data_IF_028080158079
#
_entry.id   IF_028080158079
#
_cell.length_a   1.000
_cell.length_b   1.000
_cell.length_c   1.000
_cell.angle_alpha   90.00
_cell.angle_beta   90.00
_cell.angle_gamma   90.00
#
_symmetry.space_group_name_H-M   'P 1'
#
loop_
_entity.id
_entity.type
_entity.pdbx_description
1 polymer ?
#
# COMPACT_ATOMS: atom_id res chain seq x y z
N UNK A 1 -0.47 -16.90 -14.16
CA UNK A 1 -2.06 -15.88 -14.51
C UNK A 1 -0.94 -14.52 -14.51
N UNK A 2 -1.67 -13.20 -16.04
CA UNK A 2 -1.39 -12.49 -15.79
C UNK A 2 -2.54 -11.06 -14.93
N UNK A 3 -1.99 -10.40 -14.68
CA UNK A 3 -2.87 -9.58 -13.88
C UNK A 3 -2.78 -8.00 -14.46
N UNK A 4 -3.60 -7.44 -15.25
CA UNK A 4 -3.49 -6.82 -16.59
C UNK A 4 -3.74 -5.33 -15.83
N UNK A 5 -3.03 -3.97 -16.06
CA UNK A 5 -3.63 -2.86 -15.15
C UNK A 5 -5.28 -2.50 -15.36
N UNK A 6 -6.25 -2.67 -13.93
CA UNK A 6 -8.10 -2.25 -14.43
C UNK A 6 -7.81 -0.75 -14.96
N UNK A 7 -8.91 -0.22 -14.44
CA UNK A 7 -9.40 0.85 -14.46
C UNK A 7 -8.73 1.97 -13.45
N UNK A 8 -9.24 1.37 -12.67
CA UNK A 8 -8.33 2.27 -11.60
C UNK A 8 -6.96 2.89 -11.20
N UNK A 9 -6.20 1.84 -11.61
CA UNK A 9 -4.29 1.89 -11.73
C UNK A 9 -4.48 2.84 -12.48
N UNK A 10 -5.37 2.45 -14.16
CA UNK A 10 -5.05 3.46 -15.10
C UNK A 10 -5.39 5.02 -15.21
N UNK A 11 -6.41 5.25 -14.46
CA UNK A 11 -7.05 6.49 -13.50
C UNK A 11 -6.14 7.07 -12.16
N UNK A 12 -5.49 6.46 -11.96
CA UNK A 12 -4.76 7.09 -10.66
C UNK A 12 -3.23 6.32 -11.09
N UNK A 13 -2.48 7.35 -11.88
CA UNK A 13 -1.10 7.14 -11.96
C UNK A 13 0.20 7.49 -11.68
N UNK A 14 -0.38 8.75 -10.80
CA UNK A 14 0.50 10.23 -10.54
C UNK A 14 -0.30 10.60 -9.07
N UNK A 15 0.90 10.85 -8.34
CA UNK A 15 0.77 11.79 -7.16
C UNK A 15 -0.48 12.83 -7.65
N UNK A 16 -0.37 13.59 -8.53
CA UNK A 16 -1.31 14.39 -8.66
C UNK A 16 -2.97 14.47 -9.08
N UNK A 17 -3.13 13.05 -9.80
CA UNK A 17 -4.29 12.65 -9.73
C UNK A 17 -5.06 12.01 -8.71
N UNK A 18 -4.08 11.50 -7.73
CA UNK A 18 -4.08 10.40 -6.13
C UNK A 18 -5.05 11.92 -5.47
N UNK A 19 -4.20 13.04 -5.52
CA UNK A 19 -4.63 14.39 -5.33
C UNK A 19 -6.42 14.56 -5.61
N UNK A 20 -6.38 14.77 -6.70
CA UNK A 20 -7.76 15.33 -7.28
C UNK A 20 -8.85 14.38 -6.64
N UNK A 21 -8.51 12.82 -6.33
CA UNK A 21 -9.35 11.85 -6.23
C UNK A 21 -9.74 12.66 -5.06
N UNK A 22 -8.37 12.44 -4.10
CA UNK A 22 -9.05 12.51 -2.78
C UNK A 22 -9.59 13.76 -2.03
N UNK A 23 -9.21 14.72 -3.18
CA UNK A 23 -9.59 16.25 -2.95
C UNK A 23 -11.24 16.31 -3.10
N UNK A 24 -11.74 15.90 -4.26
CA UNK A 24 -12.98 16.31 -4.85
C UNK A 24 -13.87 15.10 -4.13
N UNK A 25 -13.88 14.36 -3.64
CA UNK A 25 -14.71 13.75 -2.63
C UNK A 25 -14.80 14.58 -1.00
N UNK A 26 -16.07 14.12 -0.13
CA UNK A 26 -16.83 14.44 0.71
C UNK A 26 -15.98 13.49 1.80
N UNK A 27 -15.16 12.66 1.47
CA UNK A 27 -13.69 11.71 1.76
C UNK A 27 -12.78 12.88 2.35
N UNK A 28 -12.44 13.41 3.64
CA UNK A 28 -11.79 13.97 4.20
C UNK A 28 -10.49 13.25 4.45
N UNK A 29 -9.70 13.28 3.30
CA UNK A 29 -8.70 12.72 3.20
C UNK A 29 -7.51 12.85 4.47
N UNK A 30 -7.69 11.57 5.47
CA UNK A 30 -7.53 11.17 6.22
C UNK A 30 -6.61 11.95 7.33
N UNK A 31 -7.23 11.98 8.42
CA UNK A 31 -5.90 12.94 9.49
C UNK A 31 -4.75 11.75 9.78
N UNK A 32 -5.41 10.80 9.40
CA UNK A 32 -4.09 9.38 9.69
C UNK A 32 -2.73 9.80 9.00
N UNK A 33 -3.26 9.89 7.65
CA UNK A 33 -2.32 9.81 6.41
C UNK A 33 -1.13 11.25 6.75
N UNK A 34 -1.80 12.17 7.05
CA UNK A 34 -1.03 13.52 7.54
C UNK A 34 -0.02 12.74 8.78
N UNK A 35 -0.70 12.56 9.89
CA UNK A 35 0.21 11.84 10.90
C UNK A 35 1.13 10.82 10.24
N UNK A 36 0.74 9.78 9.89
CA UNK A 36 1.68 9.06 9.10
C UNK A 36 2.77 10.17 8.28
N UNK A 37 2.74 10.63 7.51
CA UNK A 37 3.63 10.99 6.44
C UNK A 37 4.52 11.96 7.81
N UNK A 38 4.10 13.02 8.61
CA UNK A 38 4.93 13.65 9.47
C UNK A 38 6.01 12.67 10.11
N UNK A 39 5.52 11.35 10.74
CA UNK A 39 6.18 10.36 11.49
C UNK A 39 6.98 9.45 10.58
N UNK A 40 6.84 9.36 9.29
CA UNK A 40 7.69 8.72 8.54
C UNK A 40 8.83 9.64 7.80
N UNK A 41 8.25 11.03 7.87
CA UNK A 41 9.35 12.04 6.90
C UNK A 41 10.36 11.87 8.55
N UNK A 42 10.59 11.63 9.54
CA UNK A 42 10.75 12.00 10.54
C UNK A 42 11.95 10.48 10.98
N UNK A 43 10.99 9.37 11.04
CA UNK A 43 12.11 8.22 10.98
C UNK A 43 12.82 7.56 10.02
N UNK A 44 12.58 8.21 8.56
CA UNK A 44 13.21 8.23 7.46
C UNK A 44 14.37 9.35 7.15
N UNK A 45 14.27 10.30 7.48
CA UNK A 45 14.99 11.56 7.69
C UNK A 45 16.41 11.08 7.01
N UNK A 46 16.58 11.66 5.63
CA UNK A 46 18.12 11.90 5.20
C UNK A 46 17.47 10.31 4.10
N UNK A 47 17.06 9.28 4.35
CA UNK A 47 16.38 8.00 2.80
C UNK A 47 15.69 8.77 1.51
N UNK A 48 16.77 8.80 0.70
CA UNK A 48 16.56 8.30 -1.04
C UNK A 48 15.26 7.75 -0.99
N UNK A 49 14.95 6.74 -0.02
CA UNK A 49 13.39 6.53 -0.44
C UNK A 49 12.14 7.00 -0.46
N UNK A 50 12.60 7.87 0.77
CA UNK A 50 11.18 8.55 1.56
C UNK A 50 10.43 8.92 0.02
N UNK A 51 10.96 9.93 -0.53
CA UNK A 51 9.79 10.49 -1.81
C UNK A 51 8.79 9.47 -2.04
N UNK A 52 10.05 8.19 -3.12
CA UNK A 52 9.04 7.24 -3.72
C UNK A 52 7.91 6.48 -2.66
N UNK A 53 8.47 6.54 -1.75
CA UNK A 53 7.32 5.71 -0.42
C UNK A 53 5.90 6.67 -0.19
N UNK A 54 6.32 7.94 0.07
CA UNK A 54 5.27 8.80 0.53
C UNK A 54 4.58 8.67 -0.79
N UNK A 55 4.91 8.98 -2.19
CA UNK A 55 4.46 9.13 -3.23
C UNK A 55 3.74 7.43 -3.56
N UNK A 56 3.98 6.54 -2.84
CA UNK A 56 3.31 5.13 -3.13
C UNK A 56 2.36 4.67 -2.38
N UNK A 57 2.10 5.23 -1.24
CA UNK A 57 1.66 5.33 -0.43
C UNK A 57 -0.16 6.10 -0.42
N UNK A 58 0.18 7.00 -0.87
CA UNK A 58 -0.80 8.08 -1.33
C UNK A 58 -1.40 7.31 -2.63
N UNK A 59 -0.69 7.43 -3.56
CA UNK A 59 -1.68 6.52 -4.55
C UNK A 59 -2.14 4.95 -4.57
N UNK A 60 -1.60 4.26 -3.35
CA UNK A 60 -2.49 3.13 -3.18
C UNK A 60 -3.81 3.44 -2.56
N UNK A 61 -2.93 4.69 -0.91
CA UNK A 61 -4.54 5.06 -0.70
C UNK A 61 -5.50 5.45 -1.40
N UNK A 62 -5.62 6.08 -2.14
CA UNK A 62 -6.49 6.81 -3.76
C UNK A 62 -6.79 5.53 -4.33
N UNK A 63 -6.41 4.88 -4.76
CA UNK A 63 -6.61 3.18 -4.92
C UNK A 63 -7.62 2.45 -4.39
N UNK A 64 -7.10 2.40 -3.11
CA UNK A 64 -7.89 1.90 -2.56
C UNK A 64 -9.60 2.49 -2.18
N UNK A 65 -9.28 3.81 -1.90
CA UNK A 65 -10.46 4.16 -1.76
C UNK A 65 -11.52 5.05 -2.65
N UNK A 66 -10.87 4.90 -3.72
CA UNK A 66 -11.85 4.55 -5.15
C UNK A 66 -12.18 3.20 -5.63
N UNK A 67 -11.42 2.07 -5.06
CA UNK A 67 -11.76 0.55 -5.61
C UNK A 67 -12.73 0.39 -4.50
N UNK A 68 -12.33 0.34 -3.45
CA UNK A 68 -12.75 -0.48 -2.32
C UNK A 68 -13.77 0.11 -1.04
N UNK A 69 -13.56 1.67 -1.18
CA UNK A 69 -13.81 2.32 0.34
C UNK A 69 -14.79 3.41 0.05
N UNK A 70 -14.31 4.45 0.57
CA UNK A 70 -15.87 5.13 0.70
C UNK A 70 -16.06 6.67 -0.56
N UNK A 71 -15.16 6.04 -1.97
CA UNK A 71 -15.34 6.69 -2.92
C UNK A 71 -15.96 5.69 -4.25
N UNK A 72 -15.74 4.36 -3.60
CA UNK A 72 -16.31 3.04 -4.44
C UNK A 72 -17.96 3.62 -4.75
N UNK A 73 -18.40 3.01 -5.98
CA UNK A 73 -19.52 2.81 -6.54
C UNK A 73 -20.43 1.26 -5.14
N UNK A 74 -19.32 0.57 -5.26
CA UNK A 74 -18.93 -0.69 -4.48
C UNK A 74 -18.48 -0.54 -3.27
N UNK A 75 -18.72 -0.46 -2.00
CA UNK A 75 -17.67 -0.08 -0.90
C UNK A 75 -17.69 -1.47 -0.06
N UNK A 76 -16.61 -2.15 -0.21
CA UNK A 76 -16.06 -2.79 0.76
C UNK A 76 -16.21 -2.66 2.75
N UNK A 77 -16.94 -3.55 3.22
CA UNK A 77 -16.94 -3.29 4.81
C UNK A 77 -15.28 -3.14 5.42
N UNK A 78 -14.58 -3.92 4.88
CA UNK A 78 -13.33 -4.28 5.75
C UNK A 78 -12.41 -3.54 4.88
N UNK A 79 -11.78 -4.46 3.52
CA UNK A 79 -10.79 -4.31 2.51
C UNK A 79 -11.28 -2.66 2.14
N UNK A 80 -10.88 -1.47 2.59
CA UNK A 80 -10.87 -0.12 1.96
C UNK A 80 -9.78 0.86 2.87
N UNK A 81 -10.09 2.12 1.98
CA UNK A 81 -8.80 3.12 2.71
C UNK A 81 -8.70 2.78 4.49
N UNK A 82 -9.90 2.39 5.15
CA UNK A 82 -9.80 2.50 6.85
C UNK A 82 -8.89 1.54 7.16
N UNK A 83 -8.68 0.15 6.72
CA UNK A 83 -8.19 -0.76 6.80
C UNK A 83 -6.45 -0.39 6.92
N UNK A 84 -6.34 0.49 5.77
CA UNK A 84 -5.17 1.19 5.54
C UNK A 84 -4.47 2.14 6.65
N UNK A 85 -5.81 3.12 6.85
CA UNK A 85 -5.87 3.65 8.31
C UNK A 85 -5.57 3.10 9.40
N UNK A 86 -6.34 1.80 9.81
CA UNK A 86 -5.88 0.78 10.92
C UNK A 86 -4.36 0.45 10.48
N UNK A 87 -3.72 0.03 9.98
CA UNK A 87 -2.60 -0.45 9.99
C UNK A 87 -1.41 0.30 9.71
N UNK A 88 -1.71 1.92 8.79
CA UNK A 88 -0.28 2.62 9.34
C UNK A 88 -0.40 3.15 10.95
N UNK A 89 -1.51 3.24 11.68
CA UNK A 89 -1.78 3.43 13.16
C UNK A 89 -0.83 2.43 13.72
N UNK A 90 -1.33 0.93 13.66
CA UNK A 90 -0.25 -0.02 14.30
C UNK A 90 0.75 0.44 13.87
N UNK A 91 1.62 0.56 12.74
CA UNK A 91 2.88 0.86 12.34
C UNK A 91 3.31 1.88 13.58
N UNK A 92 2.63 2.74 13.15
CA UNK A 92 3.42 3.79 14.10
C UNK A 92 3.15 3.72 15.37
N UNK A 93 2.51 2.54 16.27
CA UNK A 93 2.60 2.23 17.78
C UNK A 93 3.70 1.26 17.56
N UNK A 94 3.46 0.22 16.47
CA UNK A 94 4.85 -0.63 16.51
C UNK A 94 6.31 -0.15 16.80
N UNK A 95 6.09 1.40 16.16
CA UNK A 95 7.68 2.21 15.98
C UNK A 95 7.82 2.85 17.60
N UNK A 96 7.18 2.42 18.56
CA UNK A 96 7.63 2.75 20.05
C UNK A 96 7.46 1.76 20.93
N UNK A 97 7.54 0.79 20.24
CA UNK A 97 8.56 -0.41 20.96
C UNK A 97 9.97 -0.38 21.71
N UNK A 98 10.30 -0.93 22.58
CA UNK A 98 11.75 -0.77 23.16
C UNK A 98 12.70 -1.37 21.38
N UNK A 99 12.13 -2.36 21.27
CA UNK A 99 13.18 -3.27 20.22
C UNK A 99 12.70 -2.80 18.84
N UNK A 100 12.27 -1.60 18.50
CA UNK A 100 12.11 -1.09 17.23
C UNK A 100 13.06 -0.32 16.57
N UNK A 101 14.19 -0.21 17.25
CA UNK A 101 15.42 0.51 16.71
C UNK A 101 16.16 -0.90 15.98
N UNK A 102 15.93 -1.93 16.57
CA UNK A 102 16.33 -3.11 15.32
C UNK A 102 15.79 -3.15 13.77
N UNK A 103 15.03 -2.49 13.63
CA UNK A 103 13.84 -2.09 12.51
C UNK A 103 14.92 -1.08 11.98
N UNK A 104 15.64 -1.21 10.63
CA UNK A 104 16.39 -0.50 9.95
C UNK A 104 15.43 0.87 8.96
N UNK A 105 15.87 2.17 8.55
CA UNK A 105 15.18 3.07 7.85
C UNK A 105 14.16 2.77 6.44
N UNK A 106 15.14 2.17 5.64
CA UNK A 106 14.05 0.70 4.67
C UNK A 106 13.52 0.00 5.42
N UNK A 107 13.08 -0.64 6.20
CA UNK A 107 12.26 -1.55 6.83
C UNK A 107 11.19 -0.30 7.54
N UNK A 108 10.98 0.51 7.59
CA UNK A 108 10.05 1.23 7.90
C UNK A 108 8.99 1.23 6.55
N UNK A 109 10.02 1.93 5.50
CA UNK A 109 9.61 2.28 4.24
C UNK A 109 8.74 0.77 3.66
N UNK A 110 9.18 -0.54 3.42
CA UNK A 110 8.68 -1.32 3.32
C UNK A 110 7.11 -1.63 3.91
N UNK A 111 7.77 -1.94 5.17
CA UNK A 111 6.36 -1.79 6.26
C UNK A 111 4.69 -0.71 5.54
N UNK A 112 5.59 0.16 5.35
CA UNK A 112 4.85 1.92 5.33
C UNK A 112 3.60 1.39 3.83
N UNK A 113 4.66 0.90 3.08
CA UNK A 113 4.15 0.40 1.34
C UNK A 113 3.64 -1.28 1.90
N UNK A 114 3.98 -2.02 2.30
CA UNK A 114 3.19 -3.28 2.39
C UNK A 114 1.68 -2.96 3.32
N UNK A 115 1.22 -2.48 4.03
CA UNK A 115 0.43 -1.85 4.84
C UNK A 115 -0.81 -1.04 4.04
N UNK A 116 0.24 -0.01 2.86
CA UNK A 116 -0.60 0.48 1.92
C UNK A 116 -1.39 -0.46 0.67
N UNK A 117 -0.25 -1.55 0.53
CA UNK A 117 -0.38 -1.96 -1.18
C UNK A 117 -0.76 -3.33 -1.33
N UNK A 118 -0.95 -4.10 0.06
CA UNK A 118 -1.05 -5.69 0.44
C UNK A 118 -2.75 -6.45 -0.44
N UNK A 119 -3.08 -5.03 0.08
CA UNK A 119 -4.89 -5.38 -0.41
C UNK A 119 -5.65 -5.13 -1.40
N UNK A 120 -4.70 -4.19 -2.08
CA UNK A 120 -5.36 -3.53 -3.36
C UNK A 120 -5.83 -4.39 -4.34
N UNK A 121 -6.10 -5.24 -4.49
CA UNK A 121 -6.99 -6.11 -5.54
C UNK A 121 -7.68 -7.24 -4.62
N UNK A 122 -9.04 -7.13 -4.61
CA UNK A 122 -9.85 -7.91 -3.60
C UNK A 122 -11.13 -8.21 -4.58
N UNK A 123 -11.32 -7.97 -5.87
CA UNK A 123 -12.13 -8.72 -6.57
C UNK A 123 -11.97 -10.16 -7.22
N UNK A 124 -10.89 -10.65 -7.22
CA UNK A 124 -10.15 -12.52 -7.63
C UNK A 124 -10.91 -13.06 -6.54
N UNK A 125 -12.09 -13.76 -7.14
CA UNK A 125 -12.22 -15.37 -6.77
C UNK A 125 -11.24 -16.13 -5.98
N UNK A 126 -11.18 -16.99 -4.88
CA UNK A 126 -10.58 -18.16 -4.33
C UNK A 126 -10.74 -18.92 -5.61
N UNK A 127 -8.91 -19.03 -5.83
CA UNK A 127 -8.68 -20.18 -6.85
C UNK A 127 -8.44 -21.37 -5.94
N UNK A 128 -8.55 -22.21 -5.61
CA UNK A 128 -8.12 -23.27 -4.49
C UNK A 128 -6.52 -23.92 -4.73
N UNK A 129 -5.92 -23.41 -6.27
CA UNK A 129 -5.20 -24.40 -6.92
C UNK A 129 -3.73 -23.40 -6.26
N UNK A 130 -3.34 -22.76 -6.31
CA UNK A 130 -2.11 -22.00 -5.25
C UNK A 130 -2.00 -21.59 -4.10
N UNK A 131 -0.39 -21.73 -3.77
CA UNK A 131 -0.05 -21.35 -2.60
C UNK A 131 -0.27 -19.96 -2.59
N UNK A 132 -0.57 -19.29 -3.13
CA UNK A 132 -0.52 -17.78 -3.25
C UNK A 132 -2.20 -17.52 -3.56
N UNK A 133 -2.86 -16.76 -3.04
CA UNK A 133 -4.05 -16.14 -3.67
C UNK A 133 -4.14 -15.39 -4.88
N UNK A 134 -5.29 -15.11 -5.40
CA UNK A 134 -5.34 -14.26 -6.83
C UNK A 134 -5.17 -12.64 -6.48
N UNK A 135 -5.63 -12.55 -4.81
CA UNK A 135 -5.64 -10.70 -4.70
C UNK A 135 -4.26 -10.45 -4.20
N UNK A 136 -3.72 -11.46 -3.02
CA UNK A 136 -2.14 -11.18 -3.38
C UNK A 136 -1.05 -10.96 -4.25
N UNK A 137 -1.37 -11.74 -4.95
CA UNK A 137 -0.68 -12.05 -6.61
C UNK A 137 -0.45 -10.43 -7.33
N UNK A 138 -2.50 -10.27 -7.43
CA UNK A 138 -2.38 -8.93 -7.96
C UNK A 138 -2.41 -7.81 -7.94
N UNK A 139 -2.58 -7.67 -6.03
CA UNK A 139 -2.00 -6.57 -5.55
C UNK A 139 -0.23 -6.43 -5.61
N UNK A 140 0.55 -7.45 -5.22
CA UNK A 140 2.04 -7.30 -5.74
C UNK A 140 2.07 -6.96 -6.78
N UNK A 141 1.68 -7.45 -8.29
CA UNK A 141 1.84 -7.14 -9.40
C UNK A 141 1.39 -5.17 -9.35
N UNK A 142 0.68 -5.04 -9.45
CA UNK A 142 0.03 -3.65 -9.24
C UNK A 142 0.96 -2.96 -8.38
N UNK A 143 1.53 -3.32 -7.00
CA UNK A 143 2.34 -1.95 -6.63
C UNK A 143 4.01 -2.32 -6.82
N UNK A 144 4.70 -3.33 -7.58
CA UNK A 144 5.77 -3.36 -8.66
C UNK A 144 5.37 -2.43 -9.98
N UNK A 145 3.96 -2.40 -10.57
CA UNK A 145 4.48 -1.88 -11.68
C UNK A 145 4.13 -0.05 -11.08
N UNK A 146 3.60 0.40 -10.10
CA UNK A 146 3.19 1.67 -9.37
C UNK A 146 5.02 2.05 -8.87
N UNK A 147 5.48 0.87 -8.24
CA UNK A 147 6.72 1.49 -8.24
C UNK A 147 8.12 1.88 -9.09
N UNK A 148 7.46 0.86 -10.35
CA UNK A 148 8.32 1.13 -11.51
C UNK A 148 8.30 2.17 -12.61
N UNK A 149 6.82 2.73 -11.85
CA UNK A 149 6.41 4.27 -12.68
C UNK A 149 7.25 5.55 -11.92
N UNK A 150 7.41 5.50 -10.86
CA UNK A 150 7.62 6.64 -9.57
C UNK A 150 9.18 6.89 -9.20
N UNK A 151 9.76 5.66 -9.39
CA UNK A 151 10.86 5.54 -8.65
C UNK A 151 12.08 5.13 -10.03
N UNK A 152 12.42 6.58 -10.55
CA UNK A 152 13.17 7.06 -12.34
C UNK A 152 14.09 6.39 -11.85
N UNK A 153 14.52 6.72 -10.25
CA UNK A 153 16.44 5.94 -9.84
C UNK A 153 16.52 5.03 -9.38
N UNK A 154 15.59 4.00 -9.94
CA UNK A 154 15.81 2.64 -8.84
C UNK A 154 16.23 2.56 -7.40
N UNK A 155 16.04 3.63 -6.84
CA UNK A 155 16.15 3.69 -5.64
C UNK A 155 15.68 2.25 -4.65
N UNK A 156 14.56 1.67 -5.03
CA UNK A 156 13.53 0.70 -4.72
C UNK A 156 14.42 -0.33 -5.45
N UNK A 157 15.76 -0.97 -4.36
CA UNK A 157 17.00 -2.04 -5.00
C UNK A 157 15.67 -3.54 -5.59
N UNK A 158 16.09 -4.51 -6.07
CA UNK A 158 15.43 -6.11 -6.05
C UNK A 158 15.20 -6.28 -5.01
N UNK A 159 15.94 -6.17 -3.97
CA UNK A 159 15.83 -7.33 -2.23
C UNK A 159 14.76 -6.60 -1.63
N UNK A 160 14.50 -5.28 -1.95
CA UNK A 160 13.45 -4.42 -1.67
C UNK A 160 11.99 -5.31 -1.63
N UNK A 161 12.18 -4.86 -2.99
CA UNK A 161 10.83 -5.80 -4.15
C UNK A 161 10.30 -7.37 -3.90
N UNK A 162 11.35 -8.11 -3.82
CA UNK A 162 11.65 -9.46 -3.14
C UNK A 162 11.25 -9.33 -1.59
N UNK A 163 11.63 -8.76 -0.53
CA UNK A 163 11.16 -9.05 0.82
C UNK A 163 9.16 -8.22 0.47
N UNK A 164 9.36 -7.38 -0.51
CA UNK A 164 7.51 -6.78 -0.38
C UNK A 164 6.59 -8.01 -1.24
N UNK A 165 7.63 -8.65 -1.85
CA UNK A 165 6.47 -9.83 -2.30
C UNK A 165 6.16 -11.14 -1.45
N UNK A 166 7.40 -11.07 -0.46
CA UNK A 166 7.41 -12.25 0.83
C UNK A 166 6.56 -11.82 1.32
N UNK A 167 5.95 -10.29 1.84
CA UNK A 167 5.63 -10.25 2.94
C UNK A 167 3.44 -10.32 2.42
N UNK A 168 3.49 -9.61 0.85
CA UNK A 168 1.98 -10.25 0.50
C UNK A 168 1.98 -10.99 0.07
N UNK A 169 2.77 -11.89 -0.26
CA UNK A 169 2.26 -13.79 -0.61
C UNK A 169 2.69 -14.46 0.37
N UNK A 170 3.07 -14.15 1.33
CA UNK A 170 3.34 -14.76 2.49
C UNK A 170 1.87 -14.40 3.88
N UNK A 171 0.93 -13.30 2.84
CA UNK A 171 -0.26 -13.15 3.78
C UNK A 171 -1.66 -14.50 3.39
N UNK A 172 -1.16 -15.36 4.01
CA UNK A 172 -2.38 -16.47 4.22
C UNK A 172 -3.50 -15.81 4.47
N UNK A 173 -4.39 -16.04 4.21
CA UNK A 173 -5.81 -15.96 4.57
C UNK A 173 -5.79 -17.37 5.11
N UNK A 174 -5.53 -17.38 6.73
CA UNK A 174 -5.61 -17.97 7.77
C UNK A 174 -7.08 -17.89 8.14
N UNK A 175 -7.73 -18.07 7.10
CA UNK A 175 -9.55 -18.47 7.30
C UNK A 175 -8.84 -19.80 6.68
N UNK A 176 -8.67 -20.64 8.26
CA UNK A 176 -9.13 -21.92 8.17
C UNK A 176 -10.77 -22.13 8.48
N UNK A 177 -11.31 -23.32 7.50
CA UNK A 177 -11.53 -24.71 7.93
C UNK A 177 -12.94 -24.10 9.04
#
# INVERSE_FOLDING_TARGET
>A
MIFPPDQIEKRIASTDQAWEILSSGSAKFSGVYAIWLDWYQNISAGSKLQKVITDAVLICYARMALRNGSLSANPRSYHSEKHIDDLLKRLMLVSKHPDAHNIPSYGWSLLSLFMSSHDLQQAFQKNDQGLIGCNEQASFEEVTRLIKAIDDKHIVRREHKELLKLMIHGRRDICGR
#
